data_IF_365109182205
#
_entry.id   IF_365109182205
#
_cell.length_a   1.000
_cell.length_b   1.000
_cell.length_c   1.000
_cell.angle_alpha   90.00
_cell.angle_beta   90.00
_cell.angle_gamma   90.00
#
_symmetry.space_group_name_H-M   'P 1'
#
loop_
_entity.id
_entity.type
_entity.pdbx_description
1 polymer ?
#
# COMPACT_ATOMS: atom_id res chain seq x y z
N UNK A 1 73.78 31.34 -42.08
CA UNK A 1 73.50 29.98 -42.87
C UNK A 1 72.04 29.61 -42.70
N UNK A 2 71.44 30.31 -43.77
CA UNK A 2 70.13 29.22 -44.09
C UNK A 2 70.26 27.82 -44.45
N UNK A 3 69.99 26.87 -44.06
CA UNK A 3 69.41 25.55 -44.62
C UNK A 3 67.53 25.01 -44.54
N UNK A 4 67.31 25.54 -45.85
CA UNK A 4 65.65 25.17 -45.49
C UNK A 4 65.22 23.82 -45.40
N UNK A 5 64.40 22.96 -44.72
CA UNK A 5 64.11 21.83 -44.56
C UNK A 5 63.22 21.36 -46.07
N UNK A 6 63.55 20.62 -47.37
CA UNK A 6 62.76 20.37 -47.84
C UNK A 6 61.63 19.04 -47.93
N UNK A 7 60.58 19.46 -47.35
CA UNK A 7 59.62 18.38 -47.28
C UNK A 7 59.24 17.89 -48.69
N UNK A 8 59.53 16.50 -49.26
CA UNK A 8 59.45 15.85 -50.27
C UNK A 8 57.80 15.53 -50.38
N UNK A 9 57.32 15.89 -51.34
CA UNK A 9 56.35 15.71 -51.95
C UNK A 9 56.16 13.99 -52.64
N UNK A 10 55.15 13.16 -51.07
CA UNK A 10 55.21 11.86 -51.77
C UNK A 10 54.82 11.48 -53.02
N UNK A 11 54.95 10.55 -53.63
CA UNK A 11 54.66 10.01 -54.56
C UNK A 11 53.16 9.33 -54.40
N UNK A 12 51.89 10.07 -55.58
CA UNK A 12 50.87 9.79 -55.63
C UNK A 12 50.60 8.43 -55.41
N UNK A 13 51.28 7.30 -56.04
CA UNK A 13 51.41 5.89 -56.15
C UNK A 13 51.69 5.49 -54.58
N UNK A 14 52.32 6.22 -54.22
CA UNK A 14 52.55 5.26 -52.32
C UNK A 14 51.44 6.05 -51.27
N UNK A 15 51.09 7.13 -52.02
CA UNK A 15 49.82 8.05 -50.70
C UNK A 15 49.05 6.58 -51.44
N UNK A 16 48.36 5.93 -52.41
CA UNK A 16 47.71 4.87 -52.67
C UNK A 16 47.67 3.79 -52.16
N UNK A 17 49.09 3.36 -52.03
CA UNK A 17 49.55 2.06 -51.31
C UNK A 17 49.66 2.10 -49.62
N UNK A 18 49.37 3.02 -49.47
CA UNK A 18 49.40 3.61 -47.57
C UNK A 18 47.76 3.32 -47.58
N UNK A 19 47.09 4.17 -48.13
CA UNK A 19 45.50 3.57 -48.01
C UNK A 19 45.20 2.96 -48.34
N UNK A 20 45.61 1.77 -49.13
CA UNK A 20 44.97 0.51 -48.33
C UNK A 20 45.62 -0.24 -47.84
N UNK A 21 46.27 -0.16 -47.03
CA UNK A 21 46.79 -0.80 -46.22
C UNK A 21 45.98 -0.27 -45.03
N UNK A 22 46.01 1.06 -44.66
CA UNK A 22 45.25 1.44 -43.73
C UNK A 22 43.80 0.65 -44.11
N UNK A 23 42.67 0.19 -44.98
CA UNK A 23 42.26 -0.35 -45.29
C UNK A 23 42.17 -1.81 -44.59
N UNK A 24 42.91 -2.10 -44.98
CA UNK A 24 43.39 -4.09 -44.56
C UNK A 24 43.50 -3.79 -42.99
N UNK A 25 44.01 -2.74 -41.91
CA UNK A 25 44.05 -2.85 -40.93
C UNK A 25 42.33 -2.58 -40.33
N UNK A 26 42.15 -2.38 -40.77
CA UNK A 26 40.30 -2.68 -40.26
C UNK A 26 39.45 -3.28 -41.19
N UNK A 27 40.38 -4.26 -41.20
CA UNK A 27 39.35 -5.64 -41.48
C UNK A 27 39.37 -7.20 -40.12
N UNK A 28 38.78 -7.53 -40.84
CA UNK A 28 38.28 -9.01 -39.32
C UNK A 28 39.08 -9.93 -39.50
N UNK A 29 40.20 -9.90 -41.02
CA UNK A 29 41.11 -11.02 -41.13
C UNK A 29 42.53 -10.75 -39.77
N UNK A 30 42.73 -12.13 -39.55
CA UNK A 30 43.76 -12.67 -38.66
C UNK A 30 44.86 -11.07 -38.62
N UNK A 31 45.26 -10.75 -37.79
CA UNK A 31 46.55 -9.96 -37.56
C UNK A 31 47.90 -10.23 -38.42
N UNK A 32 47.85 -11.64 -38.49
CA UNK A 32 49.53 -12.32 -38.94
C UNK A 32 48.76 -11.71 -40.34
N UNK A 33 47.39 -12.47 -41.47
CA UNK A 33 47.40 -12.24 -42.25
C UNK A 33 47.30 -10.73 -42.76
N UNK A 34 46.82 -9.53 -42.32
CA UNK A 34 47.04 -8.41 -42.26
C UNK A 34 48.21 -7.92 -42.65
N UNK A 35 49.35 -8.48 -41.60
CA UNK A 35 50.27 -7.59 -41.69
C UNK A 35 51.36 -8.42 -43.00
N UNK A 36 51.16 -9.77 -43.32
CA UNK A 36 51.57 -10.17 -44.76
C UNK A 36 50.98 -9.70 -45.82
N UNK A 37 49.91 -9.10 -45.62
CA UNK A 37 49.28 -8.55 -47.14
C UNK A 37 49.28 -6.87 -47.51
N UNK A 38 49.55 -6.38 -46.30
CA UNK A 38 50.30 -5.04 -45.57
C UNK A 38 51.75 -4.87 -46.89
N UNK A 39 52.33 -6.32 -46.25
CA UNK A 39 53.67 -5.89 -46.53
C UNK A 39 54.14 -6.29 -48.03
N UNK A 40 52.89 -6.99 -48.55
CA UNK A 40 53.05 -7.26 -50.09
C UNK A 40 52.69 -5.76 -50.85
N UNK A 41 51.14 -5.28 -50.12
CA UNK A 41 51.02 -3.69 -51.30
C UNK A 41 51.79 -3.39 -51.85
N UNK A 42 52.47 -2.65 -51.86
CA UNK A 42 53.96 -1.76 -52.20
C UNK A 42 54.23 -2.50 -53.85
N UNK A 43 54.96 -4.10 -53.33
CA UNK A 43 55.73 -4.86 -54.42
C UNK A 43 54.32 -5.43 -55.42
N UNK A 44 53.28 -5.69 -54.99
CA UNK A 44 52.48 -5.65 -56.15
C UNK A 44 51.50 -4.95 -56.63
N UNK A 45 51.08 -3.69 -56.24
CA UNK A 45 50.34 -3.12 -56.35
C UNK A 45 51.28 -1.67 -57.36
N UNK A 46 52.58 -1.21 -57.22
CA UNK A 46 52.85 -0.63 -57.85
C UNK A 46 53.11 -0.81 -59.27
N UNK A 47 53.48 -2.49 -59.61
CA UNK A 47 53.22 -2.78 -60.82
C UNK A 47 52.05 -2.64 -61.45
N UNK A 48 52.19 -2.14 -62.95
CA UNK A 48 51.12 -1.84 -63.54
C UNK A 48 50.12 -3.57 -63.68
N UNK A 49 49.10 -3.15 -64.14
CA UNK A 49 48.28 -4.26 -64.10
C UNK A 49 48.59 -4.72 -65.41
N UNK A 50 49.68 -4.79 -66.69
CA UNK A 50 50.02 -5.09 -68.00
C UNK A 50 51.03 -6.14 -67.36
N UNK A 51 51.71 -5.59 -66.20
CA UNK A 51 53.04 -5.94 -66.26
C UNK A 51 53.34 -6.98 -64.93
N UNK A 52 51.83 -7.11 -64.16
CA UNK A 52 52.17 -7.74 -62.82
C UNK A 52 52.52 -9.42 -63.38
N UNK A 53 53.40 -9.93 -62.47
CA UNK A 53 53.43 -11.56 -62.66
C UNK A 53 51.73 -12.22 -61.40
N UNK A 54 51.86 -13.51 -62.04
CA UNK A 54 51.22 -14.50 -61.57
C UNK A 54 50.56 -14.01 -60.31
N UNK A 55 51.16 -14.19 -59.40
CA UNK A 55 51.62 -13.94 -57.93
C UNK A 55 51.30 -12.74 -57.20
N UNK A 56 51.91 -11.27 -58.37
CA UNK A 56 51.40 -10.36 -57.68
C UNK A 56 49.89 -9.77 -58.25
N UNK A 57 49.38 -10.68 -58.82
CA UNK A 57 48.04 -10.78 -59.19
C UNK A 57 46.90 -11.21 -58.25
N UNK A 58 47.74 -12.44 -58.03
CA UNK A 58 47.18 -13.03 -56.51
C UNK A 58 46.72 -12.46 -55.01
N UNK A 59 48.18 -11.82 -55.00
CA UNK A 59 47.97 -10.91 -53.93
C UNK A 59 47.18 -9.93 -53.99
N UNK A 60 46.54 -8.65 -55.10
CA UNK A 60 46.23 -7.91 -55.53
C UNK A 60 44.44 -8.63 -55.20
N UNK A 61 44.31 -9.56 -55.64
CA UNK A 61 43.21 -10.12 -55.25
C UNK A 61 42.77 -10.70 -54.29
N UNK A 62 44.14 -10.98 -53.23
CA UNK A 62 43.65 -11.14 -52.29
C UNK A 62 42.88 -10.23 -51.00
N UNK A 63 43.77 -9.15 -51.46
CA UNK A 63 44.01 -7.39 -51.25
C UNK A 63 42.33 -6.94 -51.50
N UNK A 64 42.23 -7.41 -52.38
CA UNK A 64 40.36 -6.94 -52.90
C UNK A 64 39.46 -7.40 -52.52
N UNK A 65 39.52 -8.96 -52.31
CA UNK A 65 38.74 -9.68 -51.23
C UNK A 65 38.70 -8.69 -49.36
N UNK A 66 39.66 -8.70 -49.36
CA UNK A 66 40.42 -8.41 -47.58
C UNK A 66 39.25 -6.99 -47.56
N UNK A 67 39.04 -5.74 -48.50
CA UNK A 67 38.94 -4.78 -48.92
C UNK A 67 37.40 -4.75 -48.88
N UNK A 68 36.65 -5.66 -49.80
CA UNK A 68 35.81 -5.82 -49.76
C UNK A 68 34.89 -6.32 -48.69
N UNK A 69 35.22 -7.37 -48.17
CA UNK A 69 34.98 -7.95 -47.05
C UNK A 69 34.70 -6.66 -45.43
N UNK A 70 35.65 -5.70 -45.87
CA UNK A 70 35.49 -4.65 -44.60
C UNK A 70 34.40 -3.98 -44.97
N UNK A 71 34.32 -3.52 -46.26
CA UNK A 71 33.09 -2.80 -46.84
C UNK A 71 31.91 -3.64 -46.08
N UNK A 72 31.64 -4.89 -46.34
CA UNK A 72 30.68 -5.59 -46.46
C UNK A 72 30.21 -5.50 -44.55
N UNK A 73 31.38 -5.83 -44.34
CA UNK A 73 31.37 -5.86 -42.54
C UNK A 73 31.02 -4.17 -42.20
N UNK A 74 31.02 -2.74 -42.79
CA UNK A 74 30.45 -1.55 -42.64
C UNK A 74 29.18 -1.54 -42.62
N UNK A 75 28.55 -2.29 -43.78
CA UNK A 75 27.41 -2.39 -44.51
C UNK A 75 25.99 -3.64 -43.28
N UNK A 76 26.52 -4.17 -43.21
CA UNK A 76 26.12 -4.98 -42.06
C UNK A 76 25.76 -4.31 -40.67
N UNK A 77 26.78 -3.72 -40.45
CA UNK A 77 26.99 -3.19 -39.03
C UNK A 77 25.76 -2.07 -39.12
N UNK A 78 25.46 -1.04 -40.31
CA UNK A 78 24.75 -0.30 -40.61
C UNK A 78 22.79 -0.72 -40.63
N UNK A 79 22.99 -1.80 -41.21
CA UNK A 79 21.63 -2.89 -41.53
C UNK A 79 21.46 -3.04 -40.31
N UNK A 80 22.15 -3.79 -39.18
CA UNK A 80 22.01 -3.99 -37.80
C UNK A 80 21.69 -2.92 -37.36
N UNK A 81 22.43 -1.72 -36.95
CA UNK A 81 21.78 -0.54 -36.72
C UNK A 81 20.77 0.50 -36.94
N UNK A 82 20.25 -0.01 -38.43
CA UNK A 82 19.07 0.64 -38.71
C UNK A 82 17.95 -0.19 -37.92
N UNK A 83 18.02 -1.81 -37.97
CA UNK A 83 17.26 -2.69 -37.37
C UNK A 83 16.92 -2.23 -36.09
N UNK A 84 17.77 -1.79 -35.27
CA UNK A 84 17.49 -1.92 -33.93
C UNK A 84 17.07 -0.45 -33.80
N UNK A 85 16.97 0.74 -34.92
CA UNK A 85 16.27 1.83 -34.78
C UNK A 85 14.91 1.85 -35.15
N UNK A 86 14.48 0.64 -36.29
CA UNK A 86 13.49 0.77 -36.45
C UNK A 86 12.31 -0.21 -35.21
N UNK A 87 12.84 -1.37 -34.38
CA UNK A 87 12.37 -1.57 -33.64
C UNK A 87 12.08 -0.61 -32.67
N UNK A 88 12.61 0.16 -32.09
CA UNK A 88 12.82 1.47 -31.03
C UNK A 88 11.18 2.22 -31.10
N UNK A 89 10.33 2.26 -32.35
CA UNK A 89 8.99 2.82 -32.28
C UNK A 89 8.00 1.14 -31.60
N UNK A 90 8.55 0.19 -32.05
CA UNK A 90 7.59 -1.18 -31.24
C UNK A 90 8.33 -0.89 -29.87
N UNK A 91 8.89 -0.61 -29.07
CA UNK A 91 9.21 -0.56 -27.74
C UNK A 91 9.07 0.62 -27.13
N UNK A 92 8.53 1.32 -28.05
CA UNK A 92 8.19 2.80 -27.55
C UNK A 92 6.45 2.80 -27.28
N UNK A 93 5.80 2.09 -28.09
CA UNK A 93 4.55 1.62 -28.02
C UNK A 93 4.27 0.43 -27.25
N UNK A 94 4.77 -0.58 -26.85
CA UNK A 94 5.06 -1.27 -25.54
C UNK A 94 5.27 -0.71 -24.29
N UNK A 95 6.58 0.12 -24.46
CA UNK A 95 6.71 1.22 -23.09
C UNK A 95 5.18 1.72 -22.90
N UNK A 96 4.87 2.41 -23.85
CA UNK A 96 4.06 3.35 -23.39
C UNK A 96 2.29 2.52 -22.82
N UNK A 97 2.19 1.53 -23.49
CA UNK A 97 1.22 0.58 -23.34
C UNK A 97 1.28 -0.07 -21.74
N UNK A 98 2.30 -0.48 -21.59
CA UNK A 98 2.59 -0.61 -19.92
C UNK A 98 2.43 0.56 -19.13
N UNK A 99 3.01 2.13 -19.51
CA UNK A 99 2.65 2.62 -18.44
C UNK A 99 1.39 3.07 -18.32
N UNK A 100 0.63 2.76 -19.06
CA UNK A 100 -1.17 3.31 -19.22
C UNK A 100 -1.60 2.05 -18.65
N UNK A 101 -1.54 0.51 -18.86
CA UNK A 101 -1.88 -0.04 -17.62
C UNK A 101 -1.49 -0.49 -16.81
N UNK A 102 0.07 0.33 -16.22
CA UNK A 102 0.24 0.47 -14.51
C UNK A 102 -0.89 1.96 -14.05
N UNK A 103 -1.09 2.97 -15.02
CA UNK A 103 -1.74 3.79 -14.36
C UNK A 103 -3.28 3.71 -13.84
N UNK A 104 -3.41 2.62 -14.64
CA UNK A 104 -5.34 1.98 -14.49
C UNK A 104 -4.67 1.08 -13.30
N UNK A 105 -4.03 -0.18 -13.39
CA UNK A 105 -4.13 -0.36 -12.25
C UNK A 105 -3.78 0.15 -10.93
N UNK A 106 -3.17 1.36 -10.65
CA UNK A 106 -2.98 2.03 -10.02
C UNK A 106 -4.29 3.32 -9.30
N UNK A 107 -4.93 3.59 -9.89
CA UNK A 107 -6.27 4.29 -10.24
C UNK A 107 -7.50 3.39 -9.79
N UNK A 108 -7.77 1.78 -10.28
CA UNK A 108 -8.50 1.01 -9.48
C UNK A 108 -7.98 0.66 -7.98
N UNK A 109 -6.44 0.72 -7.77
CA UNK A 109 -6.41 0.56 -6.63
C UNK A 109 -6.51 1.52 -5.93
N UNK A 110 -6.58 2.99 -6.17
CA UNK A 110 -6.63 4.16 -5.31
C UNK A 110 -7.77 3.90 -4.82
N UNK A 111 -8.95 4.13 -6.11
CA UNK A 111 -10.42 3.57 -5.97
C UNK A 111 -10.65 2.93 -4.56
N UNK A 112 -9.91 1.30 -4.64
CA UNK A 112 -10.13 0.32 -3.91
C UNK A 112 -10.02 0.91 -2.17
N UNK A 113 -8.70 1.23 -1.99
CA UNK A 113 -8.13 2.02 -0.81
C UNK A 113 -9.17 2.95 -0.37
N UNK A 114 -9.69 3.78 -0.80
CA UNK A 114 -10.38 5.08 -0.62
C UNK A 114 -11.70 4.36 -0.15
N UNK A 115 -12.60 3.48 -1.00
CA UNK A 115 -13.66 2.63 -0.54
C UNK A 115 -13.28 1.59 1.12
N UNK A 116 -12.20 1.38 1.12
CA UNK A 116 -11.82 0.50 2.28
C UNK A 116 -11.54 1.05 3.41
N UNK A 117 -11.26 2.60 3.01
CA UNK A 117 -10.81 3.71 4.10
C UNK A 117 -12.45 4.21 4.79
N UNK A 118 -13.14 4.10 3.85
CA UNK A 118 -14.58 4.62 3.63
C UNK A 118 -15.28 3.77 5.08
N UNK A 119 -15.30 2.52 4.45
CA UNK A 119 -16.02 1.00 5.12
C UNK A 119 -15.15 1.10 6.85
N UNK A 120 -13.69 0.80 7.40
CA UNK A 120 -12.83 1.05 8.12
C UNK A 120 -13.03 2.09 9.51
N UNK A 121 -14.16 3.44 8.70
CA UNK A 121 -14.32 4.59 9.09
C UNK A 121 -15.58 4.69 9.84
N UNK A 122 -16.70 3.90 8.91
CA UNK A 122 -18.13 3.27 9.39
C UNK A 122 -17.88 2.23 10.79
N UNK A 123 -16.73 1.17 10.29
CA UNK A 123 -16.63 0.16 11.32
C UNK A 123 -16.27 0.75 13.12
N UNK A 124 -15.16 1.81 12.82
CA UNK A 124 -14.55 2.10 13.75
C UNK A 124 -15.77 3.13 14.76
N UNK A 125 -16.72 3.82 14.10
CA UNK A 125 -18.04 4.54 14.39
C UNK A 125 -18.82 3.36 15.28
N UNK A 126 -19.12 2.22 14.06
CA UNK A 126 -20.46 1.10 14.95
C UNK A 126 -19.56 0.70 16.22
N UNK A 127 -18.19 0.53 16.30
CA UNK A 127 -17.64 0.43 17.51
C UNK A 127 -17.35 1.26 19.05
N UNK A 128 -17.04 2.52 18.36
CA UNK A 128 -17.62 3.41 19.64
C UNK A 128 -18.98 3.29 19.98
N UNK A 129 -19.93 3.53 19.42
CA UNK A 129 -21.51 3.46 19.74
C UNK A 129 -21.82 2.42 20.54
N UNK A 130 -21.42 0.89 19.80
CA UNK A 130 -21.41 -0.42 20.60
C UNK A 130 -20.52 -0.65 22.08
N UNK A 131 -19.50 0.64 21.89
CA UNK A 131 -18.77 0.37 23.20
C UNK A 131 -19.22 1.30 24.16
N UNK A 132 -20.11 2.63 23.92
CA UNK A 132 -21.14 2.99 24.81
C UNK A 132 -22.69 2.76 24.98
N UNK A 133 -22.77 1.64 23.98
CA UNK A 133 -24.01 0.75 24.43
C UNK A 133 -24.03 0.11 25.81
N UNK A 134 -22.70 -0.73 25.42
CA UNK A 134 -22.29 -1.10 26.64
C UNK A 134 -22.24 -0.67 28.00
N UNK A 135 -21.56 0.45 28.22
CA UNK A 135 -21.26 1.33 28.98
C UNK A 135 -22.48 1.96 29.94
N UNK A 136 -23.75 2.08 29.09
CA UNK A 136 -25.08 2.66 29.24
C UNK A 136 -25.79 1.52 29.74
N UNK A 137 -26.21 0.25 29.50
CA UNK A 137 -26.52 -0.98 29.85
C UNK A 137 -25.62 -1.19 31.38
N UNK A 138 -24.91 -1.23 31.39
CA UNK A 138 -23.93 -1.33 32.42
C UNK A 138 -24.28 -0.72 33.77
N UNK A 139 -24.36 0.88 33.45
CA UNK A 139 -24.85 1.70 34.23
C UNK A 139 -26.11 1.98 34.93
N UNK A 140 -26.87 1.22 33.77
CA UNK A 140 -28.91 1.08 34.10
C UNK A 140 -28.59 -0.05 34.89
N UNK A 141 -28.15 -1.26 34.69
CA UNK A 141 -27.77 -2.01 35.56
C UNK A 141 -27.50 -2.20 37.13
N UNK A 142 -26.38 -1.43 37.13
CA UNK A 142 -25.84 -1.04 38.29
C UNK A 142 -27.09 -0.27 39.69
N UNK A 143 -27.42 1.00 38.89
CA UNK A 143 -28.48 2.07 39.16
C UNK A 143 -29.58 0.94 40.19
N UNK A 144 -29.97 0.07 38.58
CA UNK A 144 -31.47 -0.56 39.48
C UNK A 144 -30.81 -1.55 40.30
N UNK A 145 -29.90 -2.36 40.48
CA UNK A 145 -28.89 -3.27 41.37
C UNK A 145 -29.38 -2.14 42.63
N UNK A 146 -28.81 -1.54 42.61
CA UNK A 146 -28.71 -0.35 43.65
C UNK A 146 -30.14 0.13 44.45
N UNK A 147 -30.92 0.97 43.70
CA UNK A 147 -32.31 0.95 44.32
C UNK A 147 -33.42 -0.33 44.10
N UNK A 148 -33.14 -1.24 43.92
CA UNK A 148 -33.26 -2.64 44.62
C UNK A 148 -33.05 -3.07 45.95
N UNK A 149 -31.72 -2.95 46.13
CA UNK A 149 -31.16 -3.19 47.46
C UNK A 149 -31.69 -2.03 48.16
N UNK A 150 -32.10 -1.07 47.68
CA UNK A 150 -32.32 -0.28 49.07
C UNK A 150 -34.11 -0.33 49.41
N UNK A 151 -34.81 -1.11 48.12
CA UNK A 151 -36.27 -1.27 48.72
C UNK A 151 -36.33 -2.47 49.41
N UNK A 152 -35.43 -3.65 49.37
CA UNK A 152 -35.23 -4.90 49.93
C UNK A 152 -34.59 -4.20 51.81
N UNK A 153 -33.66 -3.57 51.69
CA UNK A 153 -33.24 -2.63 53.44
C UNK A 153 -34.95 -2.09 53.36
N UNK A 154 -35.31 -1.39 53.04
CA UNK A 154 -36.90 -0.63 53.38
C UNK A 154 -38.43 -1.54 53.69
N UNK A 155 -37.67 -3.06 52.76
CA UNK A 155 -38.70 -4.22 53.25
C UNK A 155 -38.27 -4.18 54.86
N UNK A 156 -37.18 -4.90 54.90
CA UNK A 156 -36.42 -5.68 56.25
C UNK A 156 -36.86 -4.80 57.12
N UNK A 157 -36.72 -3.44 57.28
CA UNK A 157 -36.97 -2.83 58.33
C UNK A 157 -38.60 -2.67 58.61
N UNK A 158 -39.21 -2.48 57.48
CA UNK A 158 -40.75 -2.86 58.06
C UNK A 158 -41.30 -4.18 58.17
N UNK A 159 -40.62 -4.98 57.98
CA UNK A 159 -40.80 -6.00 58.55
C UNK A 159 -40.15 -6.44 60.03
N UNK A 160 -39.16 -5.93 60.67
CA UNK A 160 -38.51 -5.74 61.57
C UNK A 160 -39.36 -4.84 62.85
N UNK A 161 -40.00 -3.88 62.00
CA UNK A 161 -40.74 -2.78 63.07
C UNK A 161 -42.36 -3.79 63.67
N UNK A 162 -42.98 -4.22 62.41
CA UNK A 162 -44.26 -5.13 62.74
C UNK A 162 -43.66 -6.25 63.51
N UNK A 163 -42.81 -7.07 63.05
CA UNK A 163 -42.29 -8.19 63.86
C UNK A 163 -41.97 -7.83 65.78
N UNK A 164 -40.94 -6.97 65.49
CA UNK A 164 -40.38 -6.75 66.88
C UNK A 164 -40.92 -5.75 67.74
N UNK A 165 -42.15 -4.50 67.02
CA UNK A 165 -42.21 -3.75 67.70
C UNK A 165 -43.58 -3.61 68.13
N UNK A 166 -44.39 -4.10 66.82
CA UNK A 166 -46.11 -3.35 66.90
C UNK A 166 -46.65 -5.24 67.03
N UNK A 167 -46.01 -5.62 66.70
CA UNK A 167 -46.88 -7.86 67.39
C UNK A 167 -46.96 -7.86 68.60
N UNK A 168 -45.43 -7.44 69.39
CA UNK A 168 -45.68 -7.68 71.19
C UNK A 168 -46.68 -6.69 71.80
N UNK A 169 -46.81 -5.70 71.22
CA UNK A 169 -47.66 -4.19 71.69
C UNK A 169 -49.07 -4.39 71.50
N UNK A 170 -49.26 -5.12 70.19
CA UNK A 170 -50.79 -5.30 69.90
C UNK A 170 -51.42 -6.58 70.37
N UNK A 171 -50.44 -7.57 70.82
CA UNK A 171 -50.53 -8.63 71.44
C UNK A 171 -51.03 -8.87 72.94
N UNK A 172 -50.13 -7.81 73.75
CA UNK A 172 -49.61 -7.32 75.06
C UNK A 172 -49.03 -8.00 76.07
N UNK A 173 -48.20 -8.99 74.99
CA UNK A 173 -46.49 -9.34 75.37
C UNK A 173 -45.72 -8.72 75.99
N UNK A 174 -45.92 -7.54 76.15
CA UNK A 174 -44.79 -6.13 77.02
C UNK A 174 -45.93 -5.31 77.51
N UNK A 175 -45.67 -5.17 79.09
CA UNK A 175 -46.79 -4.69 79.39
C UNK A 175 -45.75 -3.45 80.90
N UNK A 176 -46.82 -2.15 81.39
CA UNK A 176 -45.89 -1.63 82.33
C UNK A 176 -44.61 -0.94 81.72
N UNK A 177 -43.76 -0.04 82.18
CA UNK A 177 -42.29 0.38 81.70
C UNK A 177 -42.06 0.16 79.97
N UNK A 178 -42.02 -1.34 80.29
CA UNK A 178 -41.24 -2.00 79.10
C UNK A 178 -42.31 -1.61 77.55
N UNK A 179 -44.00 -1.21 77.58
CA UNK A 179 -44.68 -1.29 76.66
C UNK A 179 -44.32 -0.14 76.32
N UNK A 180 -44.08 1.05 77.62
CA UNK A 180 -43.51 2.40 77.28
C UNK A 180 -42.91 2.80 76.27
N UNK A 181 -41.93 1.94 76.58
CA UNK A 181 -40.04 2.13 76.04
C UNK A 181 -40.51 1.64 74.30
N UNK A 182 -41.16 0.43 75.19
CA UNK A 182 -41.01 0.22 73.17
C UNK A 182 -42.12 0.77 72.49
N UNK A 183 -43.16 1.35 72.83
CA UNK A 183 -43.56 2.46 72.11
C UNK A 183 -43.28 3.50 71.63
N UNK A 184 -42.39 3.97 72.30
CA UNK A 184 -41.45 5.05 71.70
C UNK A 184 -40.22 4.51 71.05
N UNK A 185 -39.93 3.47 70.86
CA UNK A 185 -39.08 2.89 70.15
C UNK A 185 -39.87 2.91 68.75
N UNK A 186 -41.18 2.16 68.71
CA UNK A 186 -41.95 2.23 67.62
C UNK A 186 -42.18 4.13 67.26
N UNK A 187 -42.90 4.56 67.85
CA UNK A 187 -42.65 6.40 67.38
C UNK A 187 -41.76 6.89 66.21
N UNK A 188 -40.56 6.64 67.28
CA UNK A 188 -39.25 6.89 66.57
C UNK A 188 -39.08 6.12 65.14
N UNK A 189 -39.40 4.81 65.21
CA UNK A 189 -38.89 4.15 63.61
C UNK A 189 -40.13 4.63 63.04
N UNK A 190 -41.47 4.65 63.30
CA UNK A 190 -42.88 5.07 62.05
C UNK A 190 -42.60 6.26 61.71
N UNK A 191 -41.76 7.45 62.75
CA UNK A 191 -41.51 9.07 61.97
C UNK A 191 -40.32 8.91 60.85
N UNK A 192 -39.37 8.28 61.67
CA UNK A 192 -38.16 7.93 60.42
C UNK A 192 -38.69 7.28 59.41
N UNK A 193 -39.66 6.12 59.00
CA UNK A 193 -40.45 6.10 57.99
C UNK A 193 -41.25 7.19 57.16
N UNK A 194 -41.81 8.23 57.98
CA UNK A 194 -42.69 9.15 57.38
C UNK A 194 -43.93 8.49 56.29
N UNK A 195 -44.29 7.30 57.34
CA UNK A 195 -45.44 6.55 56.44
C UNK A 195 -46.66 7.13 56.80
N UNK A 196 -46.82 7.76 57.98
CA UNK A 196 -48.24 7.74 59.21
C UNK A 196 -48.65 9.13 58.67
N UNK A 197 -49.94 9.39 58.89
CA UNK A 197 -50.41 10.72 59.24
C UNK A 197 -49.88 11.21 60.45
N UNK A 198 -49.81 12.75 60.67
CA UNK A 198 -49.81 12.92 62.45
C UNK A 198 -50.43 12.60 62.86
N UNK A 199 -51.74 12.95 62.56
CA UNK A 199 -52.87 12.48 63.94
C UNK A 199 -52.34 11.11 64.24
N UNK A 200 -52.77 9.53 63.40
CA UNK A 200 -51.68 8.96 63.45
C UNK A 200 -50.59 8.48 64.83
N UNK A 201 -49.97 9.52 64.56
CA UNK A 201 -48.51 9.24 65.35
C UNK A 201 -48.79 9.36 66.52
N UNK A 202 -49.58 10.72 66.43
CA UNK A 202 -49.86 11.42 67.65
C UNK A 202 -50.63 10.51 68.72
N UNK A 203 -51.59 9.83 68.56
CA UNK A 203 -52.74 8.36 69.27
C UNK A 203 -52.09 7.45 69.21
N UNK A 204 -51.19 6.78 68.58
CA UNK A 204 -50.84 6.06 68.90
C UNK A 204 -50.14 5.08 69.77
N UNK A 205 -49.51 6.08 70.63
CA UNK A 205 -48.65 5.86 71.94
C UNK A 205 -49.26 5.46 72.80
N UNK A 206 -50.48 6.57 73.32
CA UNK A 206 -51.64 6.60 74.46
C UNK A 206 -52.47 4.96 73.90
N UNK A 207 -52.81 5.00 72.48
CA UNK A 207 -53.84 3.55 72.43
C UNK A 207 -52.80 2.25 72.21
N UNK A 208 -51.18 1.81 71.96
CA UNK A 208 -51.11 0.88 71.92
C UNK A 208 -50.50 0.45 73.46
N UNK A 209 -50.13 1.08 74.24
CA UNK A 209 -49.32 1.16 75.38
C UNK A 209 -50.77 0.15 76.74
N UNK A 210 -51.69 0.84 76.32
CA UNK A 210 -53.05 -0.11 77.13
C UNK A 210 -53.35 -1.71 76.35
N UNK A 211 -53.53 -2.21 77.62
CA UNK A 211 -53.71 -3.46 77.29
C UNK A 211 -54.66 -4.33 76.50
N UNK A 212 -54.90 -5.26 76.08
CA UNK A 212 -55.30 -5.05 74.75
C UNK A 212 -56.96 -5.18 75.14
N UNK A 213 -57.29 -5.81 76.41
CA UNK A 213 -58.74 -6.00 77.38
C UNK A 213 -59.11 -4.60 77.64
N UNK A 214 -58.31 -3.58 77.45
CA UNK A 214 -58.34 -1.69 77.94
C UNK A 214 -58.74 -0.79 77.20
N UNK A 215 -58.31 -1.17 75.68
CA UNK A 215 -58.20 -0.59 74.61
C UNK A 215 -59.84 -0.02 74.56
N UNK A 216 -60.30 1.16 74.24
CA UNK A 216 -61.63 1.58 73.99
C UNK A 216 -61.94 1.51 72.33
N UNK A 217 -63.05 1.85 71.49
CA UNK A 217 -63.13 1.55 70.70
C UNK A 217 -62.17 2.64 69.61
N UNK A 218 -62.08 4.05 70.34
CA UNK A 218 -61.02 4.99 69.51
C UNK A 218 -59.51 3.79 69.70
N UNK A 219 -58.52 3.32 71.13
CA UNK A 219 -57.71 2.99 70.48
C UNK A 219 -57.66 1.82 69.64
N UNK A 220 -59.09 0.97 69.44
CA UNK A 220 -58.66 -0.35 69.15
C UNK A 220 -58.84 0.10 67.08
N UNK A 221 -59.25 0.86 66.87
CA UNK A 221 -59.01 1.66 65.79
C UNK A 221 -57.89 2.20 65.36
N UNK A 222 -57.31 3.15 66.17
CA UNK A 222 -56.16 3.54 66.32
C UNK A 222 -54.96 2.56 66.13
N UNK A 223 -55.07 1.37 66.83
CA UNK A 223 -53.94 -0.04 66.03
C UNK A 223 -54.66 -0.46 65.17
N UNK A 224 -55.78 -1.07 64.98
CA UNK A 224 -56.31 -1.60 63.24
C UNK A 224 -55.65 -0.55 62.40
N UNK A 225 -55.99 0.62 62.50
CA UNK A 225 -55.49 1.78 60.81
C UNK A 225 -53.79 1.12 61.12
N UNK A 226 -53.04 1.30 62.35
CA UNK A 226 -51.10 1.40 61.88
C UNK A 226 -51.32 -0.19 61.43
N UNK A 227 -51.56 -1.12 61.86
CA UNK A 227 -51.53 -2.42 61.13
C UNK A 227 -52.17 -2.71 59.70
N UNK A 228 -52.86 -2.09 59.40
CA UNK A 228 -53.41 -2.67 57.67
C UNK A 228 -52.28 -1.23 57.44
N UNK A 229 -52.35 -0.20 57.82
CA UNK A 229 -51.11 1.33 57.12
C UNK A 229 -50.16 0.01 56.52
N UNK A 230 -49.35 -0.75 57.64
CA UNK A 230 -47.84 -1.47 57.64
C UNK A 230 -48.01 -1.87 56.49
N UNK A 231 -49.37 -2.98 56.99
CA UNK A 231 -49.67 -4.06 55.60
C UNK A 231 -49.52 -3.75 54.35
N UNK A 232 -50.32 -2.90 54.36
CA UNK A 232 -50.76 -1.68 52.94
C UNK A 232 -49.20 -1.70 52.68
N UNK A 233 -48.25 -0.83 53.18
CA UNK A 233 -47.10 -1.10 52.33
C UNK A 233 -45.94 -2.34 52.40
N UNK A 234 -46.04 -3.23 53.25
CA UNK A 234 -45.24 -4.30 53.13
C UNK A 234 -45.63 -4.98 51.59
N UNK A 235 -46.94 -5.04 51.53
CA UNK A 235 -47.81 -5.53 50.20
C UNK A 235 -47.30 -4.57 48.89
N UNK A 236 -47.18 -3.29 49.17
CA UNK A 236 -46.46 -2.54 48.05
C UNK A 236 -45.26 -2.66 47.82
N UNK A 237 -44.18 -2.87 48.69
CA UNK A 237 -43.25 -2.94 48.66
C UNK A 237 -42.46 -4.24 47.75
N UNK A 238 -43.31 -5.34 48.34
CA UNK A 238 -43.07 -7.03 47.97
C UNK A 238 -43.50 -6.67 46.44
N UNK A 239 -45.06 -6.17 46.09
CA UNK A 239 -45.01 -5.77 44.94
C UNK A 239 -44.36 -5.04 43.39
N UNK A 240 -43.58 -4.34 44.14
CA UNK A 240 -42.54 -3.30 43.80
C UNK A 240 -41.05 -4.73 43.34
N UNK A 241 -41.23 -4.87 44.23
CA UNK A 241 -39.72 -6.32 44.30
C UNK A 241 -39.97 -7.00 43.38
N UNK A 242 -41.29 -7.95 43.47
CA UNK A 242 -42.07 -8.77 42.24
C UNK A 242 -41.49 -8.23 40.82
N UNK A 243 -42.01 -6.86 40.85
CA UNK A 243 -42.27 -6.37 39.41
C UNK A 243 -40.64 -6.45 39.08
N UNK A 244 -39.92 -5.86 39.73
CA UNK A 244 -38.31 -5.60 39.47
C UNK A 244 -37.46 -6.51 38.84
N UNK A 245 -38.10 -7.95 39.19
CA UNK A 245 -37.41 -9.15 38.24
C UNK A 245 -37.21 -9.42 36.99
N UNK A 246 -38.70 -9.09 36.32
CA UNK A 246 -38.36 -9.21 34.95
C UNK A 246 -37.67 -7.91 34.37
N UNK A 247 -37.98 -7.12 34.87
CA UNK A 247 -36.64 -5.45 34.76
C UNK A 247 -35.73 -5.69 34.70
N UNK A 248 -34.99 -6.30 35.84
CA UNK A 248 -33.75 -7.15 36.49
C UNK A 248 -33.28 -7.95 34.81
N UNK A 249 -34.10 -8.94 34.53
CA UNK A 249 -34.28 -10.10 33.83
C UNK A 249 -33.51 -9.26 32.44
N UNK A 250 -34.59 -8.26 31.91
CA UNK A 250 -34.82 -7.75 30.56
C UNK A 250 -33.04 -6.86 31.02
N UNK A 251 -32.42 -6.04 32.29
CA UNK A 251 -31.55 -5.20 31.60
C UNK A 251 -30.20 -6.15 31.52
N UNK A 252 -29.65 -7.45 31.90
CA UNK A 252 -29.04 -8.30 31.44
C UNK A 252 -29.36 -8.90 30.12
N UNK A 253 -30.38 -9.04 29.75
CA UNK A 253 -30.85 -9.23 28.02
C UNK A 253 -29.94 -7.97 27.26
N UNK A 254 -30.57 -6.98 27.59
CA UNK A 254 -29.59 -5.54 26.96
C UNK A 254 -28.24 -5.51 26.84
N UNK A 255 -27.96 -5.87 28.34
CA UNK A 255 -26.15 -5.79 28.40
C UNK A 255 -25.87 -6.80 27.25
N UNK A 256 -26.03 -8.50 27.56
CA UNK A 256 -25.86 -9.45 26.68
C UNK A 256 -25.97 -9.35 25.36
N UNK A 257 -27.16 -8.52 24.79
CA UNK A 257 -27.38 -7.81 23.11
C UNK A 257 -26.22 -6.47 23.36
N UNK A 258 -25.63 -5.53 24.21
CA UNK A 258 -24.94 -4.58 23.68
C UNK A 258 -23.52 -5.55 23.69
N UNK A 259 -23.29 -6.29 24.54
CA UNK A 259 -21.64 -7.26 24.83
C UNK A 259 -21.14 -7.69 23.08
N UNK A 260 -22.62 -8.56 22.69
CA UNK A 260 -22.45 -8.98 21.51
C UNK A 260 -22.27 -7.86 20.33
N UNK A 261 -23.18 -6.71 20.18
CA UNK A 261 -22.60 -6.01 19.20
C UNK A 261 -21.38 -5.19 19.39
N UNK A 262 -20.79 -5.24 20.75
CA UNK A 262 -19.92 -4.49 20.37
C UNK A 262 -18.38 -5.64 19.99
N UNK A 263 -18.82 -7.25 20.39
CA UNK A 263 -17.71 -7.93 20.22
C UNK A 263 -18.02 -8.04 18.39
N UNK A 264 -19.08 -7.85 17.41
CA UNK A 264 -18.85 -7.86 16.15
C UNK A 264 -18.88 -6.81 15.77
N UNK A 265 -18.94 -5.81 16.00
CA UNK A 265 -18.32 -4.41 15.96
C UNK A 265 -16.78 -4.37 15.54
N UNK A 266 -16.25 -4.51 16.82
CA UNK A 266 -14.70 -5.12 17.30
C UNK A 266 -14.39 -5.98 16.11
N UNK A 267 -14.97 -7.19 15.71
CA UNK A 267 -14.42 -7.84 15.00
C UNK A 267 -14.66 -7.32 13.31
N UNK A 268 -15.23 -6.56 13.34
CA UNK A 268 -15.83 -5.78 11.83
C UNK A 268 -14.43 -4.81 11.71
N UNK A 269 -14.36 -4.02 12.88
CA UNK A 269 -13.14 -3.13 12.84
C UNK A 269 -12.06 -3.67 12.39
N UNK A 270 -11.29 -4.64 13.19
CA UNK A 270 -10.25 -5.46 12.92
C UNK A 270 -9.93 -5.94 11.54
N UNK A 271 -10.97 -6.79 10.80
CA UNK A 271 -11.22 -7.18 9.92
C UNK A 271 -11.11 -5.64 8.23
N UNK A 272 -11.81 -4.45 9.14
CA UNK A 272 -11.61 -3.12 8.40
C UNK A 272 -10.32 -3.22 8.01
N UNK A 273 -9.69 -2.65 9.23
CA UNK A 273 -8.14 -2.20 9.17
C UNK A 273 -7.31 -3.34 8.62
N UNK A 274 -7.62 -4.50 8.55
CA UNK A 274 -6.41 -5.12 7.81
C UNK A 274 -6.50 -5.14 6.47
N UNK A 275 -8.27 -5.16 5.91
CA UNK A 275 -8.21 -4.73 4.36
C UNK A 275 -7.96 -3.82 3.69
N UNK A 276 -7.79 -2.51 4.95
CA UNK A 276 -7.38 -0.92 4.55
C UNK A 276 -5.77 -1.15 4.31
N UNK A 277 -5.45 -1.61 5.41
CA UNK A 277 -3.83 -1.90 5.30
C UNK A 277 -3.30 -2.69 3.96
N UNK A 278 -3.74 -4.19 3.92
CA UNK A 278 -3.79 -4.63 1.93
C UNK A 278 -4.48 -4.18 0.99
N UNK A 279 -5.08 -3.24 1.12
CA UNK A 279 -5.27 -1.97 0.01
C UNK A 279 -4.46 -1.30 -0.30
N UNK A 280 -3.73 -0.35 1.11
CA UNK A 280 -2.83 0.55 0.84
C UNK A 280 -1.77 -0.18 0.39
N UNK A 281 -0.95 -1.23 0.75
CA UNK A 281 0.29 -1.62 0.62
C UNK A 281 0.14 -1.86 -1.46
N UNK A 282 -1.00 -2.95 -1.59
CA UNK A 282 -1.10 -2.76 -3.11
C UNK A 282 -0.93 -1.48 -4.07
N UNK A 283 -1.62 -0.10 -3.37
CA UNK A 283 -1.92 0.76 -4.18
C UNK A 283 0.05 1.60 -4.25
N UNK A 284 0.59 0.92 -3.07
CA UNK A 284 1.91 1.95 -2.79
C UNK A 284 3.22 0.83 -3.70
N UNK A 285 2.73 -0.17 -4.45
CA UNK A 285 3.25 -1.32 -5.14
C UNK A 285 2.35 -0.61 -6.77
N UNK A 286 1.16 -0.82 -6.89
CA UNK A 286 0.53 0.07 -8.38
C UNK A 286 1.54 1.55 -8.72
N UNK A 287 1.75 2.00 -7.81
CA UNK A 287 2.01 3.46 -7.80
C UNK A 287 4.03 3.44 -8.55
N UNK A 288 4.76 2.11 -7.31
CA UNK A 288 6.07 2.14 -7.70
C UNK A 288 5.99 1.79 -9.13
N UNK A 289 5.37 0.36 -9.63
CA UNK A 289 5.36 -0.14 -11.09
C UNK A 289 4.90 1.54 -12.44
N UNK A 290 4.05 1.83 -11.60
CA UNK A 290 4.21 3.33 -12.67
C UNK A 290 4.93 4.11 -13.19
N UNK A 291 6.00 4.51 -11.76
CA UNK A 291 7.17 5.15 -11.60
C UNK A 291 8.14 4.46 -12.50
N UNK A 292 8.36 2.63 -12.75
CA UNK A 292 9.32 2.36 -12.90
C UNK A 292 9.21 2.08 -14.50
N UNK A 293 7.40 2.01 -14.76
CA UNK A 293 7.74 2.02 -16.07
C UNK A 293 7.49 3.46 -16.74
N UNK A 294 7.18 4.65 -16.37
CA UNK A 294 7.61 6.15 -16.56
C UNK A 294 9.24 6.08 -17.23
N UNK A 295 10.23 5.63 -16.12
CA UNK A 295 11.54 5.42 -15.95
C UNK A 295 11.97 4.52 -17.37
N UNK A 296 11.26 3.77 -17.58
CA UNK A 296 11.61 2.67 -18.42
C UNK A 296 11.21 3.26 -19.90
N UNK A 297 10.68 4.01 -20.10
CA UNK A 297 9.84 4.92 -21.08
C UNK A 297 10.91 6.04 -21.55
N UNK A 298 11.42 6.97 -20.58
CA UNK A 298 11.76 8.05 -20.46
C UNK A 298 13.25 7.82 -20.72
N UNK A 299 14.34 6.26 -20.74
CA UNK A 299 15.42 6.25 -21.05
C UNK A 299 15.42 5.79 -22.68
N UNK A 300 13.99 5.25 -23.01
CA UNK A 300 13.85 5.02 -24.60
C UNK A 300 14.65 6.09 -25.72
N UNK A 301 14.41 7.48 -25.26
CA UNK A 301 14.51 8.46 -26.59
C UNK A 301 16.43 8.39 -26.08
N UNK A 302 16.88 8.73 -24.93
CA UNK A 302 18.87 8.82 -25.23
C UNK A 302 19.07 7.39 -26.05
N UNK A 303 18.52 6.42 -25.79
CA UNK A 303 19.18 5.06 -26.81
C UNK A 303 18.95 4.85 -27.58
N UNK A 304 18.10 5.48 -28.11
CA UNK A 304 17.65 5.98 -29.95
C UNK A 304 18.17 6.82 -30.28
N UNK A 305 18.76 7.70 -29.30
CA UNK A 305 19.31 9.20 -30.03
C UNK A 305 21.07 8.63 -29.35
N UNK A 306 21.34 8.25 -29.14
CA UNK A 306 22.86 7.10 -28.92
C UNK A 306 23.16 6.32 -30.47
N UNK A 307 21.76 5.18 -30.80
CA UNK A 307 22.02 4.61 -31.48
C UNK A 307 22.08 5.30 -33.47
N UNK A 308 20.97 6.06 -33.09
CA UNK A 308 21.38 7.01 -34.39
C UNK A 308 22.96 8.13 -34.47
N UNK A 309 23.42 8.36 -33.60
CA UNK A 309 24.45 9.50 -33.43
C UNK A 309 25.80 8.08 -33.94
N UNK A 310 25.77 6.55 -33.38
CA UNK A 310 26.70 5.69 -33.96
C UNK A 310 26.50 5.19 -35.52
N UNK A 311 24.77 5.28 -35.92
CA UNK A 311 24.57 5.00 -37.21
C UNK A 311 25.05 6.15 -38.20
N UNK A 312 25.35 7.01 -37.57
CA UNK A 312 25.96 8.54 -38.71
C UNK A 312 27.10 7.87 -38.70
N UNK A 313 27.44 8.00 -37.56
CA UNK A 313 29.58 7.50 -37.16
C UNK A 313 29.86 6.13 -38.49
N UNK A 314 29.04 5.49 -38.28
CA UNK A 314 29.43 4.21 -38.98
C UNK A 314 29.40 4.78 -40.62
N UNK A 315 27.97 5.68 -40.94
CA UNK A 315 27.72 5.77 -42.55
C UNK A 315 29.15 6.58 -42.95
N UNK A 316 29.32 7.39 -42.06
CA UNK A 316 30.92 8.37 -42.47
C UNK A 316 31.80 7.64 -42.64
N UNK A 317 32.27 6.42 -41.53
CA UNK A 317 33.60 5.81 -41.71
C UNK A 317 33.43 4.74 -42.87
N UNK A 318 32.28 4.19 -43.57
CA UNK A 318 32.07 3.60 -44.69
C UNK A 318 32.12 4.60 -45.92
N UNK A 319 31.90 5.79 -45.42
CA UNK A 319 31.63 6.45 -46.95
C UNK A 319 33.49 7.11 -47.01
N UNK A 320 34.17 7.27 -46.04
CA UNK A 320 35.25 7.07 -45.85
C UNK A 320 36.36 6.62 -46.34
N UNK A 321 35.83 4.74 -45.88
CA UNK A 321 36.41 4.13 -46.09
C UNK A 321 36.41 3.84 -47.74
N UNK A 322 35.30 3.74 -48.83
CA UNK A 322 34.87 3.99 -49.81
C UNK A 322 35.85 5.31 -50.54
N UNK A 323 35.84 6.24 -50.44
CA UNK A 323 36.75 7.26 -50.67
C UNK A 323 37.90 7.18 -50.65
N UNK A 324 38.83 6.15 -49.86
CA UNK A 324 40.33 6.20 -49.57
C UNK A 324 40.40 4.84 -49.86
N UNK A 325 40.68 3.85 -49.41
CA UNK A 325 41.01 2.70 -49.04
C UNK A 325 41.01 1.79 -50.17
N UNK A 326 39.45 2.28 -50.75
CA UNK A 326 38.91 1.07 -51.77
C UNK A 326 39.04 1.90 -52.92
N UNK A 327 38.63 3.26 -53.12
CA UNK A 327 39.08 4.06 -54.56
C UNK A 327 40.33 3.79 -54.61
N UNK A 328 41.61 4.05 -53.85
CA UNK A 328 43.49 4.00 -54.00
C UNK A 328 43.11 2.57 -54.51
N UNK A 329 42.45 1.44 -53.73
CA UNK A 329 43.01 0.10 -54.30
C UNK A 329 42.21 0.09 -56.00
N UNK A 330 41.43 0.73 -56.38
CA UNK A 330 40.83 0.41 -57.62
C UNK A 330 41.43 1.28 -59.06
N UNK A 331 42.43 2.19 -58.42
CA UNK A 331 43.08 3.27 -59.41
C UNK A 331 44.31 2.27 -59.24
N UNK A 332 45.40 1.80 -58.60
CA UNK A 332 45.99 0.87 -58.11
C UNK A 332 46.09 -0.08 -59.59
N UNK A 333 45.05 -1.00 -58.92
CA UNK A 333 44.90 -2.52 -59.69
C UNK A 333 44.20 -2.35 -60.87
N UNK A 334 43.77 -0.99 -61.57
CA UNK A 334 43.49 -1.03 -62.95
C UNK A 334 44.53 0.07 -63.68
N UNK A 335 45.74 0.62 -62.78
CA UNK A 335 46.82 0.90 -64.06
C UNK A 335 47.31 0.25 -64.59
N UNK A 336 47.69 1.08 -66.01
CA UNK A 336 48.96 0.76 -67.27
C UNK A 336 49.28 1.65 -67.48
N UNK A 337 50.58 1.03 -68.04
CA UNK A 337 51.62 2.02 -68.65
C UNK A 337 51.03 2.68 -69.56
N UNK A 338 51.56 3.57 -69.77
CA UNK A 338 51.47 4.48 -71.83
C UNK A 338 52.11 3.82 -72.32
N UNK A 339 51.58 3.13 -73.57
CA UNK A 339 52.27 2.72 -74.89
C UNK A 339 52.89 3.35 -75.50
N UNK A 340 53.98 3.74 -75.20
CA UNK A 340 55.49 4.57 -76.49
C UNK A 340 55.12 4.20 -77.32
N UNK A 341 54.64 5.43 -78.30
CA UNK A 341 54.35 4.84 -80.25
C UNK A 341 56.08 4.80 -80.49
N UNK A 342 56.22 3.56 -81.43
CA UNK A 342 56.93 2.56 -82.14
C UNK A 342 57.20 4.03 -82.71
N UNK A 343 58.63 4.31 -82.67
CA UNK A 343 59.79 4.45 -83.13
C UNK A 343 59.74 3.92 -84.64
N UNK A 344 59.53 3.78 -85.83
CA UNK A 344 59.91 3.37 -86.59
C UNK A 344 61.23 3.60 -87.48
N UNK A 345 62.30 2.92 -86.86
CA UNK A 345 63.51 3.57 -87.87
C UNK A 345 63.18 3.38 -88.65
N UNK A 346 62.98 3.91 -90.27
CA UNK A 346 63.25 2.97 -91.42
C UNK A 346 64.88 2.90 -92.01
N UNK A 347 65.15 1.85 -91.92
CA UNK A 347 66.10 1.44 -92.80
C UNK A 347 66.39 2.39 -94.22
N UNK A 348 67.79 3.10 -93.88
CA UNK A 348 67.95 3.51 -95.41
C UNK A 348 69.74 3.01 -96.13
N UNK A 349 69.37 2.62 -97.31
CA UNK A 349 70.53 1.94 -98.35
C UNK A 349 71.62 1.61 -97.59
#
# INVERSE_FOLDING_TARGET
MKRPASTAKLDPLQSYCDQVQEGLESSKVPPAVTRMLSGMVRSALLTSKDKRHKYQASVVQMVTDTIQGVGEDFEQAIADQKSKIANSETERAEREAAVKGAKEDFDAKKLLTQEKKYALAADAQAFKAAKEGVSKAQAAMREADKDLLDREKAKENLESIVTDLVTPLVQGAVTGDDARRSAENLLSSLKKLALLDESLLTAIPEAITKEPAMRGAFDTSVVSGLQEELERRRAAVAQELAASTPQKEQRKGELSQAEAAFEDAKAKQHVGAEAYTEARAAQSTAEASVKQAQKALSQLDPQVKALQKDLKKLEAELADFYAGPRSALAELSERIEPTEPEVTEQADA
#
